data_IF_831522306277
#
_entry.id   IF_831522306277
#
_cell.length_a   1.000
_cell.length_b   1.000
_cell.length_c   1.000
_cell.angle_alpha   90.00
_cell.angle_beta   90.00
_cell.angle_gamma   90.00
#
_symmetry.space_group_name_H-M   'P 1'
#
loop_
_entity.id
_entity.type
_entity.pdbx_description
1 polymer ?
#
# COMPACT_ATOMS: atom_id res chain seq x y z
N UNK A 1 15.28 26.65 21.09
CA UNK A 1 15.15 25.86 20.31
C UNK A 1 13.41 25.11 19.55
N UNK A 2 13.56 25.38 18.44
CA UNK A 2 12.15 25.01 17.32
C UNK A 2 12.52 23.84 17.26
N UNK A 3 11.58 22.76 17.54
CA UNK A 3 11.30 21.69 17.06
C UNK A 3 11.48 21.81 15.47
N UNK A 4 12.24 21.43 14.44
CA UNK A 4 11.76 21.22 12.84
C UNK A 4 10.80 20.19 13.28
N UNK A 5 9.62 20.20 12.92
CA UNK A 5 8.78 19.07 12.15
C UNK A 5 9.28 18.94 10.76
N UNK A 6 10.07 18.09 10.07
CA UNK A 6 10.41 17.73 9.03
C UNK A 6 8.95 17.09 8.37
N UNK A 7 8.94 18.26 7.38
CA UNK A 7 7.74 18.26 6.53
C UNK A 7 7.38 16.62 6.21
N UNK A 8 6.20 15.85 6.84
CA UNK A 8 6.06 14.14 6.40
C UNK A 8 6.10 14.68 4.68
N UNK A 9 7.01 14.20 3.90
CA UNK A 9 7.00 14.05 2.54
C UNK A 9 6.08 13.36 2.13
N UNK A 10 4.90 14.40 1.06
CA UNK A 10 3.75 13.76 0.81
C UNK A 10 4.23 12.81 -0.29
N UNK A 11 4.10 11.63 -0.26
CA UNK A 11 4.51 10.57 -0.58
C UNK A 11 3.79 10.91 -2.26
N UNK A 12 2.16 11.70 -2.26
CA UNK A 12 1.42 11.86 -3.44
C UNK A 12 2.12 12.54 -4.44
N UNK A 13 3.47 13.41 -4.27
CA UNK A 13 4.04 13.92 -5.08
C UNK A 13 5.21 13.30 -5.99
N UNK A 14 5.56 11.63 -5.45
CA UNK A 14 6.26 10.88 -6.47
C UNK A 14 5.18 10.69 -7.27
N UNK A 15 6.33 9.90 -8.80
CA UNK A 15 5.81 9.51 -9.83
C UNK A 15 5.21 8.06 -8.82
N UNK A 16 3.73 7.20 -9.48
CA UNK A 16 3.71 6.13 -9.02
C UNK A 16 3.93 5.26 -10.03
N UNK A 17 5.17 4.65 -9.26
CA UNK A 17 5.44 3.22 -9.70
C UNK A 17 4.62 2.71 -10.22
N UNK A 18 4.35 1.48 -11.47
CA UNK A 18 3.65 0.78 -12.06
C UNK A 18 4.32 -0.72 -11.73
N UNK A 19 3.31 -1.55 -11.40
CA UNK A 19 4.45 -2.91 -10.73
C UNK A 19 3.33 -4.08 -11.32
N UNK A 20 3.88 -4.70 -12.39
CA UNK A 20 3.10 -5.93 -13.11
C UNK A 20 3.49 -7.12 -11.94
N UNK A 21 2.47 -7.73 -11.27
CA UNK A 21 2.28 -8.69 -10.61
C UNK A 21 1.57 -10.15 -11.40
N UNK A 22 1.98 -11.13 -11.27
CA UNK A 22 1.06 -12.42 -11.96
C UNK A 22 0.77 -12.92 -10.51
N UNK A 23 -0.85 -12.95 -10.47
CA UNK A 23 -1.53 -13.53 -9.24
C UNK A 23 -2.00 -14.94 -9.28
N UNK A 24 -2.12 -15.95 -7.94
CA UNK A 24 -2.95 -17.53 -8.59
C UNK A 24 -4.33 -16.75 -8.24
N UNK A 25 -5.54 -17.87 -9.13
CA UNK A 25 -6.51 -17.49 -8.80
C UNK A 25 -6.79 -17.26 -7.33
N UNK A 26 -6.48 -17.48 -6.41
CA UNK A 26 -6.47 -17.84 -5.36
C UNK A 26 -6.16 -16.69 -4.34
N UNK A 27 -5.34 -16.15 -5.14
CA UNK A 27 -4.61 -14.94 -4.38
C UNK A 27 -5.52 -13.29 -5.16
N UNK A 28 -6.06 -13.59 -6.27
CA UNK A 28 -6.84 -12.43 -6.48
C UNK A 28 -8.03 -12.74 -5.80
N UNK A 29 -9.06 -13.90 -5.49
CA UNK A 29 -10.54 -13.70 -5.26
C UNK A 29 -10.30 -13.75 -3.34
N UNK A 30 -8.96 -13.77 -3.18
CA UNK A 30 -8.60 -13.03 -1.66
C UNK A 30 -8.53 -11.33 -1.40
N UNK A 31 -7.75 -10.96 -2.74
CA UNK A 31 -7.71 -9.42 -2.77
C UNK A 31 -9.51 -8.83 -3.08
N UNK A 32 -10.14 -9.42 -3.88
CA UNK A 32 -11.26 -9.36 -3.57
C UNK A 32 -12.32 -9.21 -2.59
N UNK A 33 -12.10 -10.13 -2.30
CA UNK A 33 -12.80 -10.04 -0.55
C UNK A 33 -12.33 -8.96 -0.13
N UNK A 34 -11.22 -8.74 0.00
CA UNK A 34 -10.38 -7.41 1.00
C UNK A 34 -11.10 -6.14 0.71
N UNK A 35 -11.20 -6.00 -0.97
CA UNK A 35 -11.72 -5.18 -1.43
C UNK A 35 -12.79 -4.18 -0.67
N UNK A 36 -13.81 -5.45 -0.60
CA UNK A 36 -15.20 -5.03 0.01
C UNK A 36 -14.92 -4.47 1.17
N UNK A 37 -14.44 -5.93 2.20
CA UNK A 37 -13.91 -5.65 3.95
C UNK A 37 -13.34 -4.17 3.95
N UNK A 38 -12.44 -3.33 2.92
CA UNK A 38 -12.11 -2.45 3.15
C UNK A 38 -12.75 -0.93 2.20
N UNK A 39 -13.76 -1.54 1.93
CA UNK A 39 -14.57 -0.26 1.27
C UNK A 39 -12.98 0.17 0.07
N UNK A 40 -12.72 -0.51 -0.98
CA UNK A 40 -11.15 -0.20 -1.35
C UNK A 40 -12.07 0.11 -2.62
N UNK A 41 -11.30 1.00 -3.83
CA UNK A 41 -11.94 1.59 -4.69
C UNK A 41 -11.28 0.49 -6.07
N UNK A 42 -9.82 -0.47 -5.78
CA UNK A 42 -9.79 -0.99 -6.63
C UNK A 42 -9.00 -2.17 -5.71
N UNK A 43 -8.24 -3.31 -6.56
CA UNK A 43 -7.21 -3.97 -6.40
C UNK A 43 -5.91 -3.50 -5.53
N UNK A 44 -5.52 -2.36 -6.64
CA UNK A 44 -4.33 -1.64 -6.17
C UNK A 44 -4.30 -0.51 -4.92
N UNK A 45 -5.66 -0.03 -4.73
CA UNK A 45 -6.01 0.33 -3.35
C UNK A 45 -5.80 -0.13 -2.00
N UNK A 46 -6.50 -2.16 -2.22
CA UNK A 46 -6.44 -2.94 -1.72
C UNK A 46 -4.77 -3.23 -0.90
N UNK A 47 -4.37 -3.11 -2.58
CA UNK A 47 -2.33 -3.70 -2.26
C UNK A 47 -2.04 -2.51 -1.41
N UNK A 48 -2.14 -0.98 -1.64
CA UNK A 48 -1.51 -0.05 -0.94
C UNK A 48 -2.04 0.22 0.37
N UNK A 49 -2.85 -0.24 1.00
CA UNK A 49 -3.61 -0.24 1.98
C UNK A 49 -2.96 -1.01 3.43
N UNK A 50 -2.69 -2.52 2.94
CA UNK A 50 -2.32 -3.60 3.07
C UNK A 50 -0.72 -3.47 3.19
N UNK A 51 -0.42 -3.03 2.07
CA UNK A 51 1.10 -2.37 2.40
C UNK A 51 1.56 -1.69 3.63
N UNK A 52 0.69 -0.85 3.56
CA UNK A 52 1.06 0.50 4.77
C UNK A 52 1.19 -0.34 6.36
N UNK A 53 0.25 -1.21 6.48
CA UNK A 53 -0.10 -1.91 7.93
C UNK A 53 1.29 -3.21 8.11
N UNK A 54 2.15 -3.32 6.96
CA UNK A 54 2.89 -4.27 7.07
C UNK A 54 4.29 -2.96 8.04
N UNK A 55 4.50 -3.92 9.00
CA UNK A 55 5.33 -2.94 9.78
C UNK A 55 7.35 -2.54 9.48
N UNK A 56 7.46 -1.18 9.58
CA UNK A 56 8.07 -0.77 8.55
C UNK A 56 9.75 -1.10 7.99
N UNK A 57 9.98 -2.14 9.73
CA UNK A 57 11.06 -2.79 9.72
C UNK A 57 10.84 -4.54 9.02
N UNK A 58 10.32 -5.00 8.28
CA UNK A 58 9.94 -5.75 7.15
C UNK A 58 11.34 -5.71 6.29
N UNK A 59 11.62 -4.09 5.72
CA UNK A 59 11.95 -4.28 4.26
C UNK A 59 13.55 -3.87 4.65
N UNK A 60 14.13 -3.81 5.97
CA UNK A 60 15.60 -3.64 5.85
C UNK A 60 16.10 -5.10 6.60
N UNK A 61 16.03 -6.32 5.83
CA UNK A 61 16.88 -7.26 5.94
C UNK A 61 18.33 -6.95 5.70
#
# INVERSE_FOLDING_TARGET
MRNNKMPRKKIYSEPKRKVNLSLTETATKWLEEKRVQLTASSLSDVIERLARELPNNAING
#
